data_IF_243865497359
#
_entry.id   IF_243865497359
#
_cell.length_a   1.000
_cell.length_b   1.000
_cell.length_c   1.000
_cell.angle_alpha   90.00
_cell.angle_beta   90.00
_cell.angle_gamma   90.00
#
_symmetry.space_group_name_H-M   'P 1'
#
loop_
_entity.id
_entity.type
_entity.pdbx_description
1 polymer ?
#
# COMPACT_ATOMS: atom_id res chain seq x y z
N UNK A 1 -18.40 25.30 -2.85
CA UNK A 1 -17.78 23.81 -1.47
C UNK A 1 -17.95 24.62 -0.97
N UNK A 2 -17.78 24.31 0.59
CA UNK A 2 -17.08 24.51 1.78
C UNK A 2 -16.45 23.30 2.62
N UNK A 3 -15.28 23.68 2.83
CA UNK A 3 -14.27 22.84 3.62
C UNK A 3 -15.18 21.81 4.57
N UNK A 4 -16.23 22.06 4.89
CA UNK A 4 -17.28 21.34 5.49
C UNK A 4 -18.26 20.33 4.42
N UNK A 5 -17.90 20.62 3.39
CA UNK A 5 -19.04 20.07 2.01
C UNK A 5 -17.41 18.97 1.74
N UNK A 6 -16.54 19.50 1.55
CA UNK A 6 -15.52 18.62 0.95
C UNK A 6 -14.56 17.52 1.75
N UNK A 7 -14.92 18.12 3.30
CA UNK A 7 -14.78 16.87 4.13
C UNK A 7 -15.77 15.57 4.15
N UNK A 8 -16.93 16.43 3.94
CA UNK A 8 -18.71 15.19 4.28
C UNK A 8 -17.62 14.26 2.52
N UNK A 9 -17.43 15.12 1.55
CA UNK A 9 -17.61 14.09 0.53
C UNK A 9 -16.25 13.25 0.31
N UNK A 10 -15.14 13.96 1.34
CA UNK A 10 -13.94 12.87 1.50
C UNK A 10 -14.32 11.61 2.71
N UNK A 11 -15.25 12.01 3.85
CA UNK A 11 -15.47 11.06 4.37
C UNK A 11 -16.79 10.16 4.28
N UNK A 12 -17.64 10.52 2.67
CA UNK A 12 -18.73 9.71 2.39
C UNK A 12 -18.15 8.92 1.10
N UNK A 13 -17.18 7.77 1.71
CA UNK A 13 -16.99 6.50 1.62
C UNK A 13 -17.76 5.81 1.43
N UNK A 14 -18.96 5.69 0.41
CA UNK A 14 -20.36 4.97 0.47
C UNK A 14 -20.11 3.63 1.54
N UNK A 15 -20.84 3.08 2.03
CA UNK A 15 -20.67 1.83 2.72
C UNK A 15 -20.34 0.97 1.26
N UNK A 16 -20.85 1.04 0.38
CA UNK A 16 -20.93 -0.16 -0.65
C UNK A 16 -19.77 -0.24 -1.22
N UNK A 17 -18.50 0.81 -1.21
CA UNK A 17 -17.29 0.94 -1.56
C UNK A 17 -16.20 0.36 -0.31
N UNK A 18 -17.26 0.26 0.46
CA UNK A 18 -16.55 -0.80 1.57
C UNK A 18 -16.98 -2.25 1.05
N UNK A 19 -16.59 -2.73 0.23
CA UNK A 19 -16.97 -3.98 -0.11
C UNK A 19 -15.95 -4.82 0.50
N UNK A 20 -16.92 -5.29 1.60
CA UNK A 20 -16.11 -6.21 2.67
C UNK A 20 -15.51 -7.28 1.71
N UNK A 21 -14.09 -7.03 1.26
CA UNK A 21 -13.65 -8.34 0.50
C UNK A 21 -13.34 -9.17 1.46
N UNK A 22 -13.09 -10.33 1.22
CA UNK A 22 -13.13 -11.46 2.25
C UNK A 22 -12.07 -11.26 3.13
N UNK A 23 -12.33 -11.54 4.48
CA UNK A 23 -11.44 -11.27 5.95
C UNK A 23 -10.06 -10.91 5.47
N UNK A 24 -9.39 -11.69 4.78
CA UNK A 24 -7.82 -11.73 3.68
C UNK A 24 -7.39 -10.87 3.42
N UNK A 25 -8.66 -10.22 2.43
CA UNK A 25 -8.30 -9.09 1.57
C UNK A 25 -8.36 -7.55 2.52
N UNK A 26 -9.42 -8.04 3.53
CA UNK A 26 -8.93 -6.61 4.36
C UNK A 26 -7.81 -6.09 5.42
N UNK A 27 -7.76 -7.98 5.79
CA UNK A 27 -6.34 -7.84 6.50
C UNK A 27 -4.84 -7.42 5.38
N UNK A 28 -5.21 -7.78 4.24
CA UNK A 28 -4.37 -7.20 3.05
C UNK A 28 -3.88 -5.68 2.86
N UNK A 29 -5.25 -5.24 2.65
CA UNK A 29 -5.40 -4.04 2.67
C UNK A 29 -4.81 -3.02 3.87
N UNK A 30 -5.60 -3.45 5.51
CA UNK A 30 -4.59 -3.14 6.66
C UNK A 30 -3.68 -2.92 6.22
N UNK A 31 -2.64 -4.07 6.35
CA UNK A 31 -1.02 -4.05 6.06
C UNK A 31 -0.55 -3.20 5.43
N UNK A 32 -1.14 -3.21 3.89
CA UNK A 32 -0.60 -2.29 2.82
C UNK A 32 -0.62 -0.48 3.19
N UNK A 33 -1.65 -0.50 3.47
CA UNK A 33 -2.02 0.62 4.28
C UNK A 33 -1.54 1.04 5.05
N UNK A 34 -0.66 0.54 6.29
CA UNK A 34 -0.32 0.48 7.15
C UNK A 34 1.61 0.89 6.55
N UNK A 35 2.17 0.04 6.00
CA UNK A 35 3.33 -0.18 4.95
C UNK A 35 3.34 1.65 4.50
N UNK A 36 2.28 1.84 3.86
CA UNK A 36 2.29 3.07 3.07
C UNK A 36 2.72 4.25 3.65
N UNK A 37 1.49 4.22 5.14
CA UNK A 37 1.67 5.37 6.17
C UNK A 37 3.03 4.88 6.56
N UNK A 38 4.34 4.20 6.77
CA UNK A 38 5.53 4.06 7.50
C UNK A 38 6.50 4.53 6.10
N UNK A 39 6.19 4.58 4.77
CA UNK A 39 7.48 5.02 3.86
C UNK A 39 6.81 6.54 3.41
N UNK A 40 5.65 7.10 4.10
CA UNK A 40 5.22 8.20 3.90
C UNK A 40 6.08 8.88 5.00
N UNK A 41 5.88 8.08 6.16
CA UNK A 41 7.12 9.04 7.23
C UNK A 41 8.62 9.03 7.02
N UNK A 42 8.97 7.82 6.57
CA UNK A 42 10.30 7.43 6.32
C UNK A 42 10.49 8.68 4.85
N UNK A 43 9.80 9.34 3.97
CA UNK A 43 10.14 10.28 2.72
C UNK A 43 9.80 11.72 3.42
N UNK A 44 8.98 11.61 4.74
CA UNK A 44 8.87 13.26 4.93
C UNK A 44 10.27 13.48 6.12
N UNK A 45 10.75 12.18 6.69
CA UNK A 45 12.33 12.40 7.85
C UNK A 45 13.53 12.68 7.03
N UNK A 46 13.47 12.43 4.94
CA UNK A 46 14.14 12.42 4.80
C UNK A 46 14.34 14.06 3.85
N UNK A 47 13.16 14.43 4.10
CA UNK A 47 13.16 16.28 3.66
C UNK A 47 12.11 17.30 4.80
N UNK A 48 11.78 17.18 6.22
CA UNK A 48 11.67 17.81 7.15
C UNK A 48 10.81 18.71 6.52
N UNK A 49 11.01 19.24 5.41
CA UNK A 49 10.74 20.91 4.84
C UNK A 49 9.07 20.21 4.23
N UNK A 50 9.40 19.17 3.85
CA UNK A 50 8.17 18.74 2.90
C UNK A 50 6.80 18.78 3.43
N UNK A 51 6.00 19.45 3.24
CA UNK A 51 4.66 18.99 4.30
C UNK A 51 4.12 17.50 4.37
N UNK A 52 2.89 17.30 4.77
CA UNK A 52 2.84 15.85 5.12
C UNK A 52 1.82 15.26 3.61
N UNK A 53 1.24 16.05 3.05
CA UNK A 53 0.92 15.59 1.81
C UNK A 53 1.75 15.59 0.56
N UNK A 54 2.39 16.67 0.34
CA UNK A 54 3.70 16.59 -0.46
C UNK A 54 4.69 15.48 -0.22
N UNK A 55 4.83 14.65 0.90
CA UNK A 55 5.54 13.63 0.96
C UNK A 55 4.42 12.75 0.65
N UNK A 56 3.79 12.41 0.74
CA UNK A 56 2.20 11.38 0.14
C UNK A 56 2.55 11.38 -1.10
N UNK A 57 2.42 12.52 -2.20
CA UNK A 57 2.55 12.58 -3.41
C UNK A 57 4.08 12.18 -3.85
N UNK A 58 4.56 12.60 -2.88
CA UNK A 58 6.18 12.12 -3.66
C UNK A 58 6.40 10.38 -3.23
N UNK A 59 5.95 10.06 -2.44
CA UNK A 59 5.59 8.46 -2.13
C UNK A 59 4.83 7.99 -3.09
N UNK A 60 3.98 8.32 -3.71
CA UNK A 60 2.66 8.09 -4.73
C UNK A 60 3.68 7.88 -6.24
N UNK A 61 4.54 9.02 -6.87
CA UNK A 61 5.28 9.16 -7.66
C UNK A 61 6.44 8.28 -7.52
N UNK A 62 6.95 7.98 -6.29
CA UNK A 62 8.25 7.19 -6.36
C UNK A 62 7.29 5.28 -6.38
N UNK A 63 6.39 4.90 -6.12
CA UNK A 63 5.70 4.13 -6.41
C UNK A 63 5.47 3.71 -7.33
N UNK A 64 4.74 4.55 -8.16
CA UNK A 64 4.39 4.21 -9.26
C UNK A 64 6.07 3.80 -10.59
N UNK A 65 7.13 4.47 -9.87
CA UNK A 65 8.14 4.15 -10.44
C UNK A 65 9.13 2.71 -10.27
N UNK A 66 8.56 2.50 -9.10
CA UNK A 66 9.58 1.42 -8.18
C UNK A 66 9.21 -0.10 -9.06
N UNK A 67 8.50 -0.68 -9.82
CA UNK A 67 8.89 -1.95 -10.75
C UNK A 67 9.69 -1.44 -11.49
N UNK A 68 10.00 -0.23 -12.78
CA UNK A 68 10.69 -0.28 -13.09
C UNK A 68 12.97 -0.33 -12.25
N UNK A 69 12.70 0.35 -11.06
CA UNK A 69 13.74 0.29 -9.89
C UNK A 69 13.94 -1.11 -9.55
N UNK A 70 12.81 -2.02 -9.40
CA UNK A 70 12.77 -3.48 -9.10
C UNK A 70 13.39 -4.03 -10.46
N UNK A 71 13.06 -3.64 -11.52
CA UNK A 71 13.60 -4.81 -13.22
C UNK A 71 14.65 -4.46 -13.10
N UNK A 72 15.75 -3.27 -12.26
CA UNK A 72 17.05 -3.32 -12.77
C UNK A 72 17.79 -3.82 -11.75
N UNK A 73 17.29 -4.47 -10.96
CA UNK A 73 17.79 -5.27 -10.14
C UNK A 73 17.58 -6.74 -9.37
N UNK A 74 18.11 -8.03 -10.23
CA UNK A 74 17.93 -9.23 -10.32
C UNK A 74 17.60 -9.90 -9.16
N UNK A 75 18.65 -9.36 -7.54
CA UNK A 75 18.43 -9.79 -6.34
C UNK A 75 17.35 -9.17 -6.27
N UNK A 76 16.29 -7.90 -6.16
CA UNK A 76 15.24 -7.73 -5.85
C UNK A 76 13.75 -8.45 -6.03
N UNK A 77 14.09 -8.42 -7.87
CA UNK A 77 13.00 -9.53 -8.52
C UNK A 77 13.06 -11.33 -8.10
N UNK A 78 14.30 -11.66 -7.67
CA UNK A 78 14.43 -13.09 -7.27
C UNK A 78 13.66 -13.39 -5.36
N UNK A 79 13.97 -12.14 -5.01
CA UNK A 79 13.50 -11.78 -3.29
C UNK A 79 11.92 -12.00 -3.42
N UNK A 80 11.14 -10.97 -4.78
CA UNK A 80 9.87 -11.23 -4.69
C UNK A 80 8.96 -12.41 -5.16
N UNK A 81 9.85 -13.35 -5.97
CA UNK A 81 9.10 -14.25 -6.45
C UNK A 81 9.37 -15.52 -5.28
N UNK A 82 10.72 -15.56 -4.29
CA UNK A 82 10.65 -16.37 -3.79
C UNK A 82 9.54 -15.75 -2.52
N UNK A 83 9.29 -14.80 -2.19
CA UNK A 83 8.39 -14.35 -0.99
C UNK A 83 7.32 -15.23 -1.68
N UNK A 84 6.70 -14.49 -2.99
CA UNK A 84 5.29 -15.40 -3.73
C UNK A 84 4.98 -16.86 -3.55
N UNK A 85 6.24 -17.80 -3.61
CA UNK A 85 6.09 -18.95 -3.58
C UNK A 85 5.63 -19.13 -2.05
N UNK A 86 6.59 -18.18 -1.41
CA UNK A 86 6.24 -19.23 0.21
C UNK A 86 4.85 -18.69 0.36
N UNK A 87 3.92 -17.69 -0.11
CA UNK A 87 2.81 -16.82 0.08
C UNK A 87 2.01 -18.01 -0.57
N UNK A 88 2.62 -18.80 -2.13
CA UNK A 88 1.44 -19.83 -2.66
C UNK A 88 1.72 -21.49 -1.71
N UNK A 89 2.02 -21.49 -1.18
CA UNK A 89 2.66 -23.22 -0.31
C UNK A 89 1.78 -23.09 0.65
N UNK A 90 1.98 -21.82 1.43
CA UNK A 90 1.16 -21.27 3.11
C UNK A 90 -0.43 -21.59 2.57
N UNK A 91 -0.73 -21.32 1.16
CA UNK A 91 -2.27 -21.51 0.89
C UNK A 91 -2.95 -22.81 0.40
N UNK A 92 -1.82 -23.55 -0.25
CA UNK A 92 -2.00 -25.04 -0.37
C UNK A 92 -1.97 -26.05 0.72
N UNK A 93 -1.38 -25.36 1.83
CA UNK A 93 -0.91 -26.25 2.77
C UNK A 93 -2.36 -26.17 3.74
N UNK A 94 -3.28 -24.96 3.58
CA UNK A 94 -4.23 -24.74 4.77
C UNK A 94 -5.67 -25.48 3.81
N UNK A 95 -5.52 -25.96 2.65
CA UNK A 95 -6.59 -26.60 2.24
C UNK A 95 -6.60 -28.13 2.23
N UNK A 96 -5.64 -28.51 2.62
CA UNK A 96 -5.27 -30.40 2.86
C UNK A 96 -5.57 -31.02 4.35
N UNK A 97 -6.07 -29.90 5.14
CA UNK A 97 -6.55 -30.14 6.67
C UNK A 97 -7.91 -29.80 6.49
#
# INVERSE_FOLDING_TARGET
MTPEEEIRAAIIVTPEMIAFVSAQINYAAEQLGKQSSNFVEFVHSIDPRLKRHEAMLLTAAFLENLPGLCQDSPEVINSLRHNADFLIKGRNEKTQN
#
